data_IF_626726527000
#
_entry.id   IF_626726527000
#
_cell.length_a   1.000
_cell.length_b   1.000
_cell.length_c   1.000
_cell.angle_alpha   90.00
_cell.angle_beta   90.00
_cell.angle_gamma   90.00
#
_symmetry.space_group_name_H-M   'P 1'
#
loop_
_entity.id
_entity.type
_entity.pdbx_description
1 polymer ?
#
# COMPACT_ATOMS: atom_id res chain seq x y z
N UNK A 1 10.14 -23.92 -36.45
CA UNK A 1 9.68 -23.94 -36.08
C UNK A 1 9.12 -24.61 -34.33
N UNK A 2 9.65 -23.25 -33.64
CA UNK A 2 9.93 -23.03 -32.21
C UNK A 2 8.90 -22.85 -32.11
N UNK A 3 7.60 -23.74 -31.82
CA UNK A 3 6.60 -23.67 -30.75
C UNK A 3 7.76 -23.17 -29.86
N UNK A 4 7.80 -22.09 -29.23
CA UNK A 4 8.42 -21.21 -28.11
C UNK A 4 6.96 -21.83 -27.24
N UNK A 5 7.24 -23.22 -26.75
CA UNK A 5 6.65 -23.34 -25.37
C UNK A 5 7.45 -21.98 -24.75
N UNK A 6 6.78 -20.60 -24.87
CA UNK A 6 6.90 -20.05 -23.36
C UNK A 6 6.87 -20.55 -22.29
N UNK A 7 7.12 -21.72 -21.95
CA UNK A 7 7.35 -21.96 -20.38
C UNK A 7 6.85 -20.64 -19.61
N UNK A 8 5.40 -19.93 -19.05
CA UNK A 8 4.62 -19.62 -18.34
C UNK A 8 5.49 -19.68 -17.04
N UNK A 9 6.33 -19.05 -17.09
CA UNK A 9 7.21 -19.05 -15.57
C UNK A 9 5.75 -19.57 -14.71
N UNK A 10 5.60 -20.22 -14.26
CA UNK A 10 4.64 -19.72 -13.00
C UNK A 10 5.54 -19.09 -11.90
N UNK A 11 4.39 -17.93 -11.82
CA UNK A 11 5.20 -16.43 -10.91
C UNK A 11 4.86 -16.95 -9.36
N UNK A 12 6.11 -16.99 -9.40
CA UNK A 12 6.64 -17.57 -7.89
C UNK A 12 6.55 -16.41 -6.69
N UNK A 13 5.23 -16.59 -5.86
CA UNK A 13 4.83 -14.99 -4.22
C UNK A 13 5.28 -15.99 -3.74
N UNK A 14 6.02 -14.91 -2.40
CA UNK A 14 6.69 -14.44 -1.32
C UNK A 14 5.55 -14.05 -0.80
N UNK A 15 5.19 -14.21 0.98
CA UNK A 15 3.85 -13.97 1.50
C UNK A 15 4.53 -13.99 2.38
N UNK A 16 4.23 -12.49 3.75
CA UNK A 16 5.08 -12.21 4.83
C UNK A 16 4.08 -11.70 5.14
N UNK A 17 4.23 -12.39 6.47
CA UNK A 17 3.10 -11.83 7.61
C UNK A 17 3.60 -11.60 8.99
N UNK A 18 3.44 -9.93 9.48
CA UNK A 18 4.24 -9.70 9.97
C UNK A 18 3.09 -9.75 11.57
N UNK A 19 3.30 -10.41 12.81
CA UNK A 19 2.47 -10.61 13.76
C UNK A 19 2.34 -9.51 14.64
N UNK A 20 1.31 -9.87 15.89
CA UNK A 20 1.11 -7.85 16.29
C UNK A 20 1.94 -7.94 17.17
N UNK A 21 1.76 -6.56 17.26
CA UNK A 21 3.12 -5.95 17.76
C UNK A 21 4.43 -5.67 16.85
N UNK A 22 4.25 -6.44 16.05
CA UNK A 22 5.69 -6.37 15.09
C UNK A 22 5.60 -5.41 13.72
N UNK A 23 6.83 -5.13 13.72
CA UNK A 23 7.06 -4.44 12.49
C UNK A 23 8.15 -5.01 11.44
N UNK A 24 8.37 -5.27 10.01
CA UNK A 24 9.54 -5.82 9.37
C UNK A 24 9.26 -4.70 8.30
N UNK A 25 10.77 -4.49 7.64
CA UNK A 25 10.85 -3.82 6.54
C UNK A 25 11.63 -4.77 5.47
N UNK A 26 11.60 -4.95 4.05
CA UNK A 26 12.18 -5.45 2.69
C UNK A 26 12.23 -5.18 1.77
N UNK A 27 12.94 -5.26 0.77
CA UNK A 27 13.38 -4.77 0.13
C UNK A 27 12.93 -5.85 -1.25
N UNK A 28 12.19 -5.29 -2.03
CA UNK A 28 11.63 -6.40 -3.51
C UNK A 28 12.69 -6.16 -4.69
N UNK A 29 12.70 -6.56 -5.64
CA UNK A 29 13.45 -7.47 -6.49
C UNK A 29 13.81 -5.50 -7.29
N UNK A 30 12.68 -5.06 -7.84
CA UNK A 30 13.06 -3.76 -8.11
C UNK A 30 13.71 -2.77 -7.66
N UNK A 31 14.41 -2.86 -6.17
CA UNK A 31 14.62 -1.77 -5.51
C UNK A 31 13.47 -1.48 -4.14
N UNK A 32 12.52 -1.62 -4.57
CA UNK A 32 11.25 -1.05 -3.81
C UNK A 32 11.31 -1.22 -2.15
N UNK A 33 11.40 -0.29 -0.89
CA UNK A 33 11.57 -0.84 0.04
C UNK A 33 10.14 -0.58 0.65
N UNK A 34 9.60 -1.79 0.91
CA UNK A 34 8.35 -1.99 1.83
C UNK A 34 8.42 -2.11 3.79
N UNK A 35 7.75 -0.72 4.13
CA UNK A 35 7.58 -1.02 5.76
C UNK A 35 6.50 -1.86 5.92
N UNK A 36 6.46 -2.48 6.50
CA UNK A 36 5.34 -3.26 6.70
C UNK A 36 5.05 -3.02 8.61
N UNK A 37 3.64 -2.75 9.33
CA UNK A 37 3.10 -2.90 10.18
C UNK A 37 2.70 -3.73 10.98
N UNK A 38 2.29 -3.55 11.92
CA UNK A 38 1.62 -5.08 13.04
C UNK A 38 0.73 -5.59 12.27
N UNK A 39 0.32 -6.30 12.11
CA UNK A 39 -1.05 -7.55 11.72
C UNK A 39 -0.98 -7.21 9.94
N UNK A 40 0.25 -7.17 9.12
CA UNK A 40 0.15 -6.59 8.19
C UNK A 40 0.58 -8.21 7.35
N UNK A 41 0.07 -8.24 5.84
CA UNK A 41 0.10 -9.40 5.27
C UNK A 41 0.81 -9.09 3.63
N UNK A 42 1.63 -8.95 3.38
CA UNK A 42 2.00 -8.67 1.84
C UNK A 42 2.48 -9.82 1.27
N UNK A 43 1.57 -10.10 0.20
CA UNK A 43 1.97 -11.30 -0.61
C UNK A 43 2.71 -9.81 -2.31
N UNK A 44 3.81 -10.53 -2.53
CA UNK A 44 4.48 -10.16 -3.90
C UNK A 44 5.42 -11.21 -4.63
N UNK A 45 5.71 -11.01 -5.64
CA UNK A 45 6.23 -11.94 -6.65
C UNK A 45 7.80 -11.85 -6.40
N UNK A 46 8.62 -13.18 -6.41
CA UNK A 46 9.71 -13.28 -6.67
C UNK A 46 10.47 -12.21 -7.55
N UNK A 47 10.00 -12.28 -8.50
CA UNK A 47 10.52 -11.21 -10.00
C UNK A 47 9.30 -10.72 -10.37
N UNK A 48 9.36 -9.21 -10.96
CA UNK A 48 7.98 -8.51 -11.62
C UNK A 48 8.40 -8.94 -12.84
N UNK A 49 7.44 -9.72 -13.72
CA UNK A 49 7.00 -9.96 -14.77
C UNK A 49 5.70 -9.28 -15.31
N UNK A 50 5.76 -9.05 -16.71
CA UNK A 50 4.94 -8.69 -17.32
C UNK A 50 5.06 -6.89 -17.48
N UNK A 51 3.78 -6.13 -17.61
CA UNK A 51 3.74 -4.85 -17.59
C UNK A 51 3.46 -4.63 -16.22
N UNK A 52 3.19 -4.91 -15.42
CA UNK A 52 3.44 -3.86 -13.83
C UNK A 52 4.05 -4.61 -12.72
N UNK A 53 3.93 -4.15 -11.93
CA UNK A 53 4.49 -4.62 -10.50
C UNK A 53 3.56 -4.38 -9.53
N UNK A 54 3.50 -6.04 -9.26
CA UNK A 54 1.79 -6.03 -8.47
C UNK A 54 1.97 -6.80 -7.44
N UNK A 55 1.92 -6.09 -6.29
CA UNK A 55 1.64 -6.38 -4.95
C UNK A 55 0.38 -6.64 -4.19
N UNK A 56 0.02 -7.45 -3.39
CA UNK A 56 -1.44 -7.40 -2.47
C UNK A 56 -1.10 -6.88 -1.17
N UNK A 57 -1.80 -6.28 -0.76
CA UNK A 57 -1.85 -5.68 0.68
C UNK A 57 -3.05 -5.80 1.71
N UNK A 58 -2.76 -6.42 2.98
CA UNK A 58 -4.09 -6.12 3.78
C UNK A 58 -3.18 -6.12 5.42
N UNK A 59 -3.41 -4.99 5.58
CA UNK A 59 -2.66 -4.13 6.34
C UNK A 59 -2.66 -2.93 6.36
N UNK A 60 -1.23 -1.89 7.15
CA UNK A 60 -0.48 -1.01 6.79
C UNK A 60 0.70 -1.13 6.40
N UNK A 61 1.10 -0.61 4.90
CA UNK A 61 2.40 -0.18 4.58
C UNK A 61 2.91 0.88 4.47
N UNK A 62 4.07 1.38 4.56
CA UNK A 62 4.52 2.85 3.61
C UNK A 62 5.54 2.04 2.60
N UNK A 63 5.11 2.65 1.19
CA UNK A 63 6.05 2.20 0.13
C UNK A 63 7.21 3.36 -0.40
N UNK A 64 8.31 2.83 -0.31
CA UNK A 64 9.41 3.79 -1.04
C UNK A 64 9.41 3.21 -2.41
N UNK A 65 8.79 3.69 -3.45
CA UNK A 65 9.07 2.78 -4.80
C UNK A 65 9.95 2.99 -5.91
N UNK A 66 10.54 2.62 -6.56
CA UNK A 66 11.64 2.46 -7.45
C UNK A 66 10.84 3.22 -8.53
N UNK A 67 11.22 4.29 -9.33
CA UNK A 67 10.45 5.01 -10.27
C UNK A 67 11.01 4.31 -11.29
N UNK A 68 9.84 3.62 -12.12
CA UNK A 68 9.81 3.35 -13.56
C UNK A 68 8.13 3.38 -14.54
N UNK A 69 8.99 4.60 -15.04
CA UNK A 69 7.65 5.20 -15.98
C UNK A 69 6.43 3.75 -17.36
N UNK A 70 7.90 3.30 -17.68
CA UNK A 70 7.62 2.37 -18.33
C UNK A 70 6.56 0.70 -17.66
N UNK A 71 6.70 0.83 -16.46
CA UNK A 71 5.99 -0.43 -15.42
C UNK A 71 5.30 0.00 -14.04
N UNK A 72 4.41 0.51 -14.17
CA UNK A 72 3.80 0.58 -13.12
C UNK A 72 3.99 0.00 -12.10
N UNK A 73 4.05 0.37 -10.71
CA UNK A 73 3.66 -0.35 -9.49
C UNK A 73 2.22 -0.06 -8.71
N UNK A 74 1.38 -1.26 -8.61
CA UNK A 74 0.07 -1.50 -8.47
C UNK A 74 -0.05 -1.97 -7.08
N UNK A 75 -0.61 -1.40 -5.84
CA UNK A 75 -0.69 -2.00 -4.61
C UNK A 75 -2.17 -2.42 -4.74
N UNK A 76 -3.09 -3.66 -4.78
CA UNK A 76 -3.65 -4.31 -4.35
C UNK A 76 -4.38 -4.26 -3.19
N UNK A 77 -5.65 -3.83 -3.13
CA UNK A 77 -6.22 -4.27 -1.36
C UNK A 77 -7.61 -4.81 -1.83
N UNK A 78 -7.94 -5.19 -0.98
CA UNK A 78 -9.84 -5.47 -0.79
C UNK A 78 -11.05 -4.50 -1.14
N UNK A 79 -10.64 -3.28 -1.16
CA UNK A 79 -10.98 -2.31 -1.45
C UNK A 79 -10.79 -1.46 -2.53
N UNK A 80 -9.70 -0.64 -3.15
CA UNK A 80 -9.20 -0.18 -3.96
C UNK A 80 -7.75 -0.52 -3.99
N UNK A 81 -7.30 -0.30 -5.34
CA UNK A 81 -5.95 -0.32 -6.42
C UNK A 81 -5.46 0.71 -5.78
N UNK A 82 -4.11 0.84 -5.92
CA UNK A 82 -3.10 2.20 -5.74
C UNK A 82 -2.17 2.03 -6.42
N UNK A 83 -1.95 2.72 -7.92
CA UNK A 83 -1.19 2.90 -8.87
C UNK A 83 -0.06 3.85 -8.90
N UNK A 84 1.67 3.74 -8.61
CA UNK A 84 2.32 4.59 -8.63
C UNK A 84 3.23 3.82 -9.86
N UNK A 85 4.10 5.17 -10.12
CA UNK A 85 5.58 4.84 -11.35
C UNK A 85 6.71 5.20 -10.24
N UNK A 86 6.89 6.03 -9.48
CA UNK A 86 8.12 6.20 -8.60
C UNK A 86 7.49 6.85 -7.09
N UNK A 87 7.28 6.80 -6.32
CA UNK A 87 6.65 7.44 -5.31
C UNK A 87 7.01 7.25 -3.71
N UNK A 88 6.71 7.98 -2.85
CA UNK A 88 6.97 7.52 -1.17
C UNK A 88 5.03 7.52 -0.64
N UNK A 89 4.76 6.93 -0.56
CA UNK A 89 3.21 6.62 0.14
C UNK A 89 3.04 5.58 0.93
N UNK A 90 1.98 6.31 2.13
CA UNK A 90 0.92 4.97 3.23
C UNK A 90 -0.20 4.38 2.90
N UNK A 91 -0.19 3.21 3.23
CA UNK A 91 -1.61 2.90 2.49
C UNK A 91 -2.28 1.73 3.75
N UNK A 92 -2.84 2.04 4.59
CA UNK A 92 -3.79 1.43 5.30
C UNK A 92 -5.22 1.06 4.81
N UNK A 93 -5.12 -0.97 4.93
CA UNK A 93 -6.40 -1.35 4.12
C UNK A 93 -6.58 -2.81 5.29
N UNK A 94 -6.51 -2.47 6.63
CA UNK A 94 -7.01 -3.61 7.01
C UNK A 94 -8.14 -4.38 6.75
N UNK A 95 -8.34 -5.93 6.47
CA UNK A 95 -9.17 -6.71 6.49
C UNK A 95 -10.63 -6.17 7.49
N UNK A 96 -10.02 -6.23 8.75
CA UNK A 96 -11.42 -6.23 9.79
C UNK A 96 -11.63 -4.80 10.12
N UNK A 97 -11.18 -4.02 9.01
CA UNK A 97 -12.04 -2.64 9.11
C UNK A 97 -12.47 -2.12 7.79
N UNK A 98 -13.27 -1.36 8.11
CA UNK A 98 -14.35 -1.07 6.57
C UNK A 98 -13.73 0.36 6.23
N UNK A 99 -12.34 0.60 6.61
CA UNK A 99 -11.45 1.91 6.14
C UNK A 99 -10.71 1.77 5.46
N UNK A 100 -10.27 1.75 4.41
CA UNK A 100 -9.01 2.48 3.26
C UNK A 100 -8.80 3.73 3.24
N UNK A 101 -7.37 3.83 3.72
CA UNK A 101 -6.47 5.34 3.38
C UNK A 101 -5.35 5.46 3.02
N UNK A 102 -5.54 6.18 1.66
CA UNK A 102 -3.90 6.17 1.06
C UNK A 102 -3.53 7.71 1.43
N UNK A 103 -1.97 8.19 1.49
CA UNK A 103 -1.93 9.14 1.88
C UNK A 103 -0.03 9.13 1.37
N UNK A 104 0.05 10.13 0.61
CA UNK A 104 1.02 10.84 -0.26
C UNK A 104 2.15 11.50 0.30
N UNK A 105 2.99 11.40 0.56
CA UNK A 105 4.42 12.09 0.67
C UNK A 105 5.15 12.36 -0.04
N UNK A 106 5.21 11.68 -1.54
CA UNK A 106 6.76 12.31 -2.64
C UNK A 106 5.90 11.89 -3.99
N UNK A 107 5.48 12.29 -4.94
CA UNK A 107 5.21 11.52 -6.04
C UNK A 107 3.63 12.02 -6.35
N UNK A 108 3.51 10.83 -7.28
CA UNK A 108 1.72 10.97 -7.74
C UNK A 108 1.25 9.72 -7.28
N UNK A 109 -0.05 9.42 -7.04
CA UNK A 109 -0.90 8.34 -6.32
C UNK A 109 -1.78 8.16 -7.40
N UNK A 110 -2.53 7.11 -7.90
CA UNK A 110 -3.82 7.14 -8.06
C UNK A 110 -4.39 6.08 -7.77
N UNK A 111 -5.67 6.24 -6.95
CA UNK A 111 -6.33 4.98 -6.38
C UNK A 111 -7.96 5.22 -7.51
N UNK A 112 -8.07 3.96 -7.04
CA UNK A 112 -9.40 3.39 -7.84
C UNK A 112 -9.99 2.35 -6.66
N UNK A 113 -11.17 2.41 -7.08
CA UNK A 113 -12.29 1.76 -6.06
C UNK A 113 -12.49 0.11 -6.83
N UNK A 114 -11.98 -0.66 -6.13
CA UNK A 114 -11.94 -2.01 -7.04
C UNK A 114 -13.49 -2.47 -7.14
N UNK A 115 -14.13 -1.90 -6.93
CA UNK A 115 -16.17 -2.24 -7.20
C UNK A 115 -16.02 -1.48 -8.26
N UNK A 116 -15.86 -0.29 -8.17
CA UNK A 116 -16.39 0.63 -9.54
C UNK A 116 -15.11 1.14 -10.22
N UNK A 117 -14.25 0.78 -11.02
CA UNK A 117 -13.07 1.27 -11.42
C UNK A 117 -12.90 2.45 -12.22
N UNK A 118 -14.50 3.04 -12.78
CA UNK A 118 -14.48 4.14 -13.37
C UNK A 118 -13.90 5.57 -11.93
N UNK A 119 -14.68 5.25 -10.73
CA UNK A 119 -14.48 5.74 -9.47
C UNK A 119 -12.86 5.90 -9.25
N UNK A 120 -12.16 7.00 -9.65
CA UNK A 120 -10.76 6.91 -9.46
C UNK A 120 -10.25 8.51 -9.09
N UNK A 121 -9.41 8.65 -7.86
CA UNK A 121 -8.39 10.03 -7.85
C UNK A 121 -7.15 10.03 -8.35
N UNK A 122 -6.19 11.10 -8.38
CA UNK A 122 -4.95 11.30 -8.56
C UNK A 122 -4.52 12.07 -7.31
N UNK A 123 -3.98 11.88 -6.42
CA UNK A 123 -3.44 12.49 -5.24
C UNK A 123 -2.14 13.31 -6.08
N UNK A 124 -2.03 14.59 -5.29
CA UNK A 124 -0.50 15.02 -5.48
C UNK A 124 0.00 15.32 -3.76
N UNK A 125 1.22 15.44 -3.50
CA UNK A 125 1.86 15.28 -2.39
C UNK A 125 1.04 15.91 -1.15
N UNK A 126 0.86 15.68 -0.22
CA UNK A 126 0.62 15.74 1.00
C UNK A 126 -1.09 16.18 1.30
N UNK A 127 -1.62 15.25 0.16
CA UNK A 127 -2.90 14.79 0.22
C UNK A 127 -3.14 13.45 0.91
N UNK A 128 -4.14 12.95 1.24
CA UNK A 128 -4.78 11.91 1.43
C UNK A 128 -5.73 11.21 0.97
N UNK A 129 -6.46 10.50 0.92
CA UNK A 129 -7.64 9.65 0.15
C UNK A 129 -8.08 8.67 1.18
N UNK A 130 -9.51 8.50 1.70
CA UNK A 130 -10.11 7.73 2.12
C UNK A 130 -11.32 6.94 1.31
N UNK A 131 -12.11 5.82 1.64
CA UNK A 131 -12.66 5.46 0.73
C UNK A 131 -14.04 5.35 1.84
N UNK A 132 -15.26 5.86 1.57
CA UNK A 132 -16.35 6.22 2.72
C UNK A 132 -17.30 5.91 2.10
N UNK A 133 -17.98 4.86 2.27
CA UNK A 133 -19.30 4.35 1.59
C UNK A 133 -19.17 4.13 0.12
N UNK A 134 -18.52 3.43 -0.64
CA UNK A 134 -17.98 3.07 -1.54
C UNK A 134 -17.83 4.42 -2.45
N UNK A 135 -17.22 5.59 -2.13
CA UNK A 135 -16.76 7.11 -2.56
C UNK A 135 -15.25 6.94 -2.20
N UNK A 136 -14.52 7.76 -2.98
CA UNK A 136 -13.32 7.84 -2.92
C UNK A 136 -13.05 9.80 -2.07
N UNK A 137 -12.55 9.82 -1.22
CA UNK A 137 -12.43 11.16 -0.45
C UNK A 137 -11.12 11.79 -0.44
N UNK A 138 -10.58 12.63 -1.06
CA UNK A 138 -9.23 13.26 -0.70
C UNK A 138 -9.46 14.38 0.20
N UNK A 139 -8.33 14.76 0.85
CA UNK A 139 -8.24 15.88 1.82
C UNK A 139 -6.68 16.25 1.82
N UNK A 140 -6.21 17.52 2.33
CA UNK A 140 -4.75 17.60 2.73
C UNK A 140 -4.48 16.75 3.69
N UNK A 141 -3.72 16.80 4.33
CA UNK A 141 -2.72 15.70 5.43
C UNK A 141 -2.41 16.90 6.65
N UNK A 142 -3.24 17.20 7.61
CA UNK A 142 -3.14 17.58 8.65
C UNK A 142 -1.95 17.48 9.26
N UNK A 143 -1.23 16.56 9.39
CA UNK A 143 -0.85 15.65 10.62
C UNK A 143 0.05 14.32 10.05
N UNK A 144 1.55 14.82 10.05
CA UNK A 144 2.43 13.57 9.76
C UNK A 144 2.93 12.52 10.79
N UNK A 145 2.88 12.77 11.65
CA UNK A 145 2.86 12.39 12.83
C UNK A 145 2.46 10.77 12.62
N UNK A 146 1.57 10.70 12.52
CA UNK A 146 0.78 9.11 12.05
C UNK A 146 1.35 8.21 10.91
N UNK A 147 2.13 8.58 10.07
CA UNK A 147 3.01 7.72 9.54
C UNK A 147 4.50 7.28 9.53
N UNK A 148 5.14 8.44 11.14
CA UNK A 148 6.13 8.06 11.92
C UNK A 148 6.66 6.51 12.19
N UNK A 149 5.15 5.77 12.14
CA UNK A 149 5.43 4.73 13.02
C UNK A 149 6.49 3.35 12.69
N UNK A 150 7.16 3.75 10.72
CA UNK A 150 8.02 3.21 10.33
C UNK A 150 9.02 3.39 11.29
N UNK A 151 9.76 4.65 11.34
CA UNK A 151 10.82 4.82 12.76
C UNK A 151 10.67 4.23 14.13
N UNK A 152 10.06 3.51 14.34
CA UNK A 152 9.42 3.04 15.56
C UNK A 152 9.23 4.01 16.70
N UNK A 153 8.41 5.04 16.10
CA UNK A 153 7.73 5.90 17.05
C UNK A 153 5.92 6.07 16.71
N UNK A 154 5.47 5.90 17.83
CA UNK A 154 4.12 6.03 18.06
C UNK A 154 3.79 7.50 18.12
N UNK A 155 2.55 8.03 17.66
CA UNK A 155 2.13 9.22 17.75
C UNK A 155 0.33 9.16 18.41
N UNK A 156 0.32 9.65 19.58
CA UNK A 156 -0.94 9.75 19.79
C UNK A 156 -2.00 11.05 20.00
N UNK A 157 -0.94 11.98 18.93
CA UNK A 157 -1.97 13.43 19.50
C UNK A 157 -3.09 13.25 18.62
N UNK A 158 -3.75 13.95 18.87
CA UNK A 158 -5.17 14.12 18.82
C UNK A 158 -6.18 12.50 18.61
N UNK A 159 -5.68 11.70 19.41
CA UNK A 159 -6.43 10.40 19.01
C UNK A 159 -7.75 10.44 20.02
N UNK A 160 -8.90 9.94 19.63
CA UNK A 160 -9.86 9.37 20.66
C UNK A 160 -9.49 8.17 21.23
N UNK A 161 -9.48 7.70 22.59
CA UNK A 161 -9.31 6.89 23.60
C UNK A 161 -9.71 5.20 22.70
N UNK A 162 -10.78 5.74 21.86
CA UNK A 162 -11.11 3.60 20.86
C UNK A 162 -10.09 3.85 19.76
N UNK A 163 -9.80 4.58 19.11
CA UNK A 163 -8.84 4.56 18.37
C UNK A 163 -7.92 4.11 18.67
N UNK A 164 -7.14 4.46 19.71
CA UNK A 164 -5.71 4.90 20.94
C UNK A 164 -5.84 3.02 20.66
N UNK A 165 -6.53 2.72 21.59
CA UNK A 165 -6.96 1.23 21.84
C UNK A 165 -6.62 0.12 20.41
N UNK A 166 -7.37 0.65 19.79
CA UNK A 166 -7.37 -0.27 18.15
C UNK A 166 -5.60 -0.55 17.80
N UNK A 167 -5.11 0.93 17.94
CA UNK A 167 -3.61 0.66 17.16
C UNK A 167 -2.82 -0.33 18.06
N UNK A 168 -3.36 -0.36 19.80
CA UNK A 168 -2.37 -0.70 20.30
C UNK A 168 -2.95 -2.73 19.91
N UNK A 169 -3.99 -3.36 19.23
CA UNK A 169 -4.57 -4.63 19.23
C UNK A 169 -4.00 -5.02 17.97
N UNK A 170 -3.57 -3.89 17.38
CA UNK A 170 -2.77 -4.39 15.97
C UNK A 170 -1.18 -4.43 15.78
#
# INVERSE_FOLDING_TARGET
KDSLVQAVEKAVFNKVTVPRGGEFKLTLSDGTVVHLNSETVLSYPVRFAGDTREVELHGEAYFEVTHNDDKPFVVQTNKCNVEVLGTKFNVEAYSDSEDFCTSLMEGSVRVSDKGNPSESLVLAPNQQVSWINGHLRSKPIADFDPFRWKEGLICFKSMHFKELMSRFEK
#
